data_IF_277085961447
#
_entry.id   IF_277085961447
#
_cell.length_a   1.000
_cell.length_b   1.000
_cell.length_c   1.000
_cell.angle_alpha   90.00
_cell.angle_beta   90.00
_cell.angle_gamma   90.00
#
_symmetry.space_group_name_H-M   'P 1'
#
loop_
_entity.id
_entity.type
_entity.pdbx_description
1 polymer ?
#
# COMPACT_ATOMS: atom_id res chain seq x y z
N UNK A 1 14.43 -0.23 -6.39
CA UNK A 1 13.53 0.61 -5.87
C UNK A 1 12.91 -0.30 -4.35
N UNK A 2 13.42 0.78 -3.48
CA UNK A 2 13.27 0.25 -1.97
C UNK A 2 11.89 0.97 -1.76
N UNK A 3 11.85 1.39 -0.24
CA UNK A 3 11.11 2.63 0.45
C UNK A 3 10.69 3.75 -0.33
N UNK A 4 9.15 4.23 -0.19
CA UNK A 4 8.48 4.84 -0.82
C UNK A 4 9.52 6.71 -0.20
N UNK A 5 10.66 7.09 -0.53
CA UNK A 5 11.28 8.15 0.07
C UNK A 5 11.05 9.07 -0.86
N UNK A 6 11.41 9.89 -0.49
CA UNK A 6 11.03 11.60 -1.36
C UNK A 6 12.30 11.58 -2.11
N UNK A 7 13.18 11.17 -2.03
CA UNK A 7 14.92 10.54 -2.65
C UNK A 7 14.05 9.90 -3.98
N UNK A 8 12.80 9.00 -4.30
CA UNK A 8 12.68 8.35 -5.52
C UNK A 8 11.69 9.13 -6.36
N UNK A 9 11.67 8.05 -7.61
CA UNK A 9 10.76 8.38 -8.53
C UNK A 9 9.62 9.09 -8.20
N UNK A 10 9.14 10.12 -8.53
CA UNK A 10 8.18 11.07 -7.41
C UNK A 10 7.29 10.65 -8.37
N UNK A 11 6.67 10.89 -9.62
CA UNK A 11 5.79 9.98 -10.13
C UNK A 11 5.41 8.43 -10.02
N UNK A 12 6.07 7.54 -9.85
CA UNK A 12 6.04 6.41 -9.24
C UNK A 12 5.50 6.27 -7.54
N UNK A 13 5.74 7.13 -7.18
CA UNK A 13 5.16 7.27 -5.98
C UNK A 13 4.00 7.81 -5.69
N UNK A 14 3.51 9.26 -6.75
CA UNK A 14 2.00 9.32 -6.63
C UNK A 14 1.47 8.80 -7.70
N UNK A 15 1.65 7.64 -8.27
CA UNK A 15 0.45 6.41 -8.82
C UNK A 15 0.30 5.50 -7.38
N UNK A 16 1.48 5.38 -7.01
CA UNK A 16 1.29 4.26 -5.81
C UNK A 16 0.31 4.81 -4.63
N UNK A 17 0.67 5.79 -4.59
CA UNK A 17 -0.32 7.34 -3.54
C UNK A 17 -1.80 7.09 -4.10
N UNK A 18 -2.19 7.27 -5.27
CA UNK A 18 -3.47 7.15 -5.42
C UNK A 18 -4.07 5.94 -5.65
N UNK A 19 -3.32 4.69 -6.30
CA UNK A 19 -3.83 3.85 -6.64
C UNK A 19 -4.41 3.24 -5.17
N UNK A 20 -3.11 3.53 -3.96
CA UNK A 20 -3.89 3.40 -2.65
C UNK A 20 -5.12 4.16 -2.01
N UNK A 21 -4.44 5.22 -2.29
CA UNK A 21 -6.12 5.82 -2.05
C UNK A 21 -7.47 5.11 -2.60
N UNK A 22 -7.71 4.80 -3.85
CA UNK A 22 -8.73 4.24 -4.30
C UNK A 22 -8.93 2.75 -3.32
N UNK A 23 -8.34 2.49 -3.01
CA UNK A 23 -8.51 1.05 -2.17
C UNK A 23 -8.82 1.09 -0.67
N UNK A 24 -8.56 2.64 0.10
CA UNK A 24 -8.65 3.17 1.01
C UNK A 24 -9.95 3.25 1.14
N UNK A 25 -10.29 4.47 0.15
CA UNK A 25 -11.90 4.71 0.20
C UNK A 25 -12.83 3.49 -0.05
N UNK A 26 -12.33 2.57 -0.68
CA UNK A 26 -13.27 1.44 -1.32
C UNK A 26 -13.54 0.39 0.31
N UNK A 27 -12.18 0.55 1.29
CA UNK A 27 -12.34 0.00 2.40
C UNK A 27 -13.66 0.88 3.37
N UNK A 28 -13.29 2.15 3.30
CA UNK A 28 -14.05 3.03 4.71
C UNK A 28 -15.43 2.82 3.67
N UNK A 29 -16.07 1.96 3.05
CA UNK A 29 -17.53 2.08 2.48
C UNK A 29 -17.98 0.72 2.73
N UNK A 30 -17.31 -0.30 2.31
CA UNK A 30 -17.29 -1.66 2.28
C UNK A 30 -16.98 -2.55 3.37
N UNK A 31 -15.97 -2.00 3.94
CA UNK A 31 -14.82 -2.62 5.03
C UNK A 31 -13.85 -3.17 3.95
N UNK A 32 -12.32 -3.77 4.96
CA UNK A 32 -11.21 -4.31 4.22
C UNK A 32 -10.86 -5.96 4.26
N UNK A 33 -10.61 -6.14 2.81
CA UNK A 33 -10.45 -7.75 3.25
C UNK A 33 -8.19 -7.76 4.29
N UNK A 34 -8.19 -6.51 4.46
CA UNK A 34 -7.12 -6.45 5.58
C UNK A 34 -7.34 -5.93 6.66
N UNK A 35 -7.58 -6.50 7.64
CA UNK A 35 -7.80 -5.68 8.93
C UNK A 35 -6.70 -5.48 9.18
N UNK A 36 -5.38 -5.25 9.08
CA UNK A 36 -4.45 -3.93 9.53
C UNK A 36 -5.15 -2.95 9.08
N UNK A 37 -5.47 -2.58 7.81
CA UNK A 37 -5.66 -1.47 7.51
C UNK A 37 -7.24 -0.67 7.95
N UNK A 38 -8.25 -1.70 8.30
CA UNK A 38 -8.97 -0.90 9.05
C UNK A 38 -8.49 -0.81 10.62
N UNK A 39 -8.16 -1.31 11.06
CA UNK A 39 -7.20 -0.84 12.09
C UNK A 39 -6.23 0.56 12.32
N UNK A 40 -5.81 0.56 11.40
CA UNK A 40 -5.39 2.01 10.63
C UNK A 40 -5.96 2.44 10.18
N UNK A 41 -6.97 2.55 10.13
CA UNK A 41 -8.29 3.42 9.39
C UNK A 41 -8.85 3.93 10.65
N UNK A 42 -8.77 3.46 11.84
CA UNK A 42 -9.87 3.52 12.93
C UNK A 42 -8.92 4.53 13.88
N UNK A 43 -7.35 4.99 13.41
CA UNK A 43 -6.46 5.06 14.23
C UNK A 43 -6.02 6.74 13.40
N UNK A 44 -5.76 6.86 12.37
CA UNK A 44 -5.34 7.86 11.54
C UNK A 44 -6.31 8.15 10.38
N UNK A 45 -6.05 9.41 10.00
CA UNK A 45 -6.57 9.85 8.80
C UNK A 45 -6.40 9.01 7.39
N UNK A 46 -7.56 8.77 6.09
CA UNK A 46 -7.15 8.12 5.09
C UNK A 46 -5.89 7.94 4.18
N UNK A 47 -5.60 9.87 4.57
CA UNK A 47 -3.92 9.70 3.35
C UNK A 47 -3.33 9.18 4.47
N UNK A 48 -2.83 9.05 5.53
CA UNK A 48 -2.02 8.37 6.55
C UNK A 48 -2.14 6.89 5.87
N UNK A 49 -3.06 6.22 5.32
CA UNK A 49 -3.25 4.71 5.34
C UNK A 49 -3.17 4.55 3.99
N UNK A 50 -3.45 5.76 3.04
CA UNK A 50 -2.75 5.23 1.49
C UNK A 50 -1.61 5.49 1.52
N UNK A 51 -0.38 6.03 2.19
CA UNK A 51 0.74 6.22 2.11
C UNK A 51 1.18 5.09 2.40
N UNK A 52 1.36 4.24 4.07
CA UNK A 52 1.00 3.49 4.97
C UNK A 52 1.46 2.40 3.58
N UNK A 53 0.04 2.03 2.87
CA UNK A 53 -0.72 1.08 1.97
C UNK A 53 0.43 1.09 0.95
N UNK A 54 0.44 2.02 0.13
CA UNK A 54 1.08 2.45 -0.84
C UNK A 54 2.81 1.62 -0.86
N UNK A 55 3.44 2.31 0.10
CA UNK A 55 4.52 1.82 1.02
C UNK A 55 4.94 0.14 1.14
N UNK A 56 3.64 -0.51 1.92
CA UNK A 56 3.47 -1.84 1.81
C UNK A 56 3.51 -2.28 0.23
N UNK A 57 3.16 -1.54 -0.62
CA UNK A 57 3.16 -2.44 -1.92
C UNK A 57 4.15 -2.07 -2.58
N UNK A 58 4.74 -0.77 -2.74
CA UNK A 58 5.93 -0.72 -2.79
C UNK A 58 7.28 -1.58 -2.56
N UNK A 59 7.54 -2.41 -1.20
CA UNK A 59 8.12 -3.17 -0.47
C UNK A 59 7.77 -4.46 -1.36
N UNK A 60 6.43 -4.83 -1.39
CA UNK A 60 6.46 -6.44 -2.20
C UNK A 60 6.72 -6.29 -3.75
N UNK A 61 6.27 -5.02 -4.41
CA UNK A 61 7.03 -4.95 -5.86
C UNK A 61 8.47 -5.13 -5.91
N UNK A 62 9.22 -4.45 -4.68
CA UNK A 62 10.61 -4.31 -4.55
C UNK A 62 11.11 -6.00 -4.50
N UNK A 63 10.65 -6.87 -3.55
CA UNK A 63 10.88 -8.24 -3.46
C UNK A 63 10.49 -9.31 -4.76
N UNK A 64 9.44 -8.77 -5.34
CA UNK A 64 9.28 -9.58 -6.37
C UNK A 64 9.87 -9.34 -7.91
N UNK A 65 10.48 -7.94 -7.75
CA UNK A 65 11.49 -7.55 -8.99
C UNK A 65 12.94 -7.95 -8.05
N UNK A 66 12.97 -8.20 -6.90
CA UNK A 66 14.28 -8.67 -6.82
C UNK A 66 14.59 -10.09 -6.82
N UNK A 67 13.71 -11.00 -6.82
CA UNK A 67 13.50 -12.42 -6.24
C UNK A 67 13.22 -13.19 -7.83
N UNK A 68 12.91 -12.18 -8.80
CA UNK A 68 11.91 -12.50 -9.66
C UNK A 68 10.30 -13.69 -9.61
N UNK A 69 10.46 -13.44 -8.29
CA UNK A 69 9.25 -14.10 -8.10
C UNK A 69 7.62 -13.30 -8.51
N UNK A 70 6.63 -14.64 -8.78
CA UNK A 70 5.25 -14.05 -9.23
C UNK A 70 4.36 -13.16 -7.68
N UNK A 71 3.68 -12.39 -7.96
CA UNK A 71 3.26 -11.65 -6.88
C UNK A 71 1.79 -12.88 -6.34
N UNK A 72 2.55 -12.96 -4.89
CA UNK A 72 2.18 -13.94 -3.86
C UNK A 72 0.41 -13.21 -2.92
N UNK A 73 -0.12 -13.66 -3.12
CA UNK A 73 -1.60 -12.75 -2.36
C UNK A 73 -1.08 -12.88 -1.08
N UNK A 74 -1.13 -11.93 0.20
CA UNK A 74 -0.17 -12.02 1.33
C UNK A 74 -1.44 -12.86 2.22
N UNK A 75 -1.08 -13.91 2.50
CA UNK A 75 -2.22 -14.79 3.67
C UNK A 75 -2.21 -13.78 4.69
N UNK A 76 -3.89 -13.50 5.28
CA UNK A 76 -4.40 -12.88 6.32
C UNK A 76 -3.84 -13.74 7.54
N UNK A 77 -3.04 -13.48 8.53
CA UNK A 77 -2.92 -14.11 9.58
C UNK A 77 -3.92 -13.98 10.76
#
# INVERSE_FOLDING_TARGET
LGSITKAGHQYLRQMLIVGAMAVVRYAERNGAKRPWLVQLLARRKAKVAAVALANKNARMIWAMMASGERYREPQIA
#
